data_IF_791955270066
#
_entry.id   IF_791955270066
#
_cell.length_a   1.000
_cell.length_b   1.000
_cell.length_c   1.000
_cell.angle_alpha   90.00
_cell.angle_beta   90.00
_cell.angle_gamma   90.00
#
_symmetry.space_group_name_H-M   'P 1'
#
loop_
_entity.id
_entity.type
_entity.pdbx_description
1 polymer ?
#
# COMPACT_ATOMS: atom_id res chain seq x y z
N UNK A 1 -18.39 -3.75 3.29
CA UNK A 1 -17.11 -3.34 2.54
C UNK A 1 -16.06 -2.57 3.47
N UNK A 2 -15.27 -3.27 2.98
CA UNK A 2 -13.95 -2.03 3.61
C UNK A 2 -13.17 -1.23 3.40
N UNK A 3 -13.05 -0.19 3.80
CA UNK A 3 -13.29 0.87 3.16
C UNK A 3 -11.83 1.08 2.39
N UNK A 4 -10.50 0.97 2.71
CA UNK A 4 -9.21 1.39 2.32
C UNK A 4 -8.29 -0.22 2.61
N UNK A 5 -7.68 -0.54 1.49
CA UNK A 5 -6.58 -1.11 1.27
C UNK A 5 -4.91 -0.66 1.40
N UNK A 6 -4.13 -0.51 2.05
CA UNK A 6 -2.55 0.11 1.56
C UNK A 6 -1.66 -0.95 1.61
N UNK A 7 -1.64 -0.74 0.45
CA UNK A 7 -0.51 -1.78 -0.27
C UNK A 7 1.13 -0.98 0.39
N UNK A 8 2.05 -2.31 0.86
CA UNK A 8 3.22 -1.99 1.37
C UNK A 8 4.12 -2.79 1.16
N UNK A 9 4.51 -3.04 -0.87
CA UNK A 9 5.31 -4.11 -1.04
C UNK A 9 6.64 -3.66 -0.88
N UNK A 10 7.23 -4.62 0.01
CA UNK A 10 8.95 -4.33 0.18
C UNK A 10 9.90 -5.82 0.15
N UNK A 11 10.83 -5.31 -0.79
CA UNK A 11 11.49 -6.53 -0.75
C UNK A 11 13.10 -6.62 -0.44
N UNK A 12 13.61 -7.12 0.43
CA UNK A 12 14.76 -7.45 1.47
C UNK A 12 14.30 -7.22 2.61
N UNK A 13 15.74 -6.95 3.63
CA UNK A 13 15.41 -7.07 5.13
C UNK A 13 14.51 -5.59 5.42
N UNK A 14 13.70 -6.09 6.17
CA UNK A 14 12.70 -5.03 6.74
C UNK A 14 13.24 -4.11 7.65
N UNK A 15 12.95 -3.22 7.73
CA UNK A 15 13.58 -2.10 8.32
C UNK A 15 13.24 -2.12 10.51
N UNK A 16 14.31 -2.05 10.82
CA UNK A 16 14.38 -2.43 12.36
C UNK A 16 13.43 -1.50 13.32
N UNK A 17 13.00 0.13 12.49
CA UNK A 17 11.44 0.74 13.16
C UNK A 17 10.42 -0.10 12.88
N UNK A 18 10.12 -1.40 11.76
CA UNK A 18 8.98 -1.53 11.45
C UNK A 18 7.85 -1.51 12.66
N UNK A 19 8.31 -2.45 13.70
CA UNK A 19 7.60 -2.20 14.98
C UNK A 19 7.03 -1.15 15.68
N UNK A 20 7.12 0.66 15.22
CA UNK A 20 6.72 1.30 15.38
C UNK A 20 5.53 2.09 14.07
N UNK A 21 5.83 1.74 12.83
CA UNK A 21 4.59 1.94 12.27
C UNK A 21 3.58 0.33 12.46
N UNK A 22 3.45 -0.65 12.62
CA UNK A 22 2.92 -1.39 13.00
C UNK A 22 1.88 -1.18 14.32
N UNK A 23 2.62 -0.48 15.27
CA UNK A 23 2.04 -0.11 16.29
C UNK A 23 0.63 1.22 16.29
N UNK A 24 1.78 2.07 15.08
CA UNK A 24 0.88 2.93 14.95
C UNK A 24 -0.75 3.10 13.84
N UNK A 25 -0.30 2.07 12.81
CA UNK A 25 -1.15 1.11 12.36
C UNK A 25 -2.26 0.63 12.76
N UNK A 26 -2.49 0.63 13.98
CA UNK A 26 -3.14 -0.60 14.97
C UNK A 26 -4.69 0.41 15.44
N UNK A 27 -4.89 1.77 15.25
CA UNK A 27 -5.70 2.94 15.68
C UNK A 27 -6.11 3.25 13.92
N UNK A 28 -6.22 2.71 12.98
CA UNK A 28 -6.57 2.89 11.98
C UNK A 28 -7.49 1.91 11.21
N UNK A 29 -8.61 2.12 12.18
CA UNK A 29 -9.98 0.74 11.51
C UNK A 29 -10.32 0.75 10.03
N UNK A 30 -10.35 2.32 9.63
CA UNK A 30 -10.94 2.60 8.43
C UNK A 30 -9.65 2.29 6.98
N UNK A 31 -8.20 1.43 7.59
CA UNK A 31 -7.40 1.09 6.45
C UNK A 31 -7.23 -0.43 7.15
N UNK A 32 -7.03 -1.70 6.28
CA UNK A 32 -6.22 -2.64 5.93
C UNK A 32 -4.68 -2.42 5.57
N UNK A 33 -3.88 -3.05 6.34
CA UNK A 33 -2.82 -2.83 5.13
C UNK A 33 -2.32 -4.16 4.91
N UNK A 34 -1.17 -4.26 3.68
CA UNK A 34 -1.24 -5.91 2.82
C UNK A 34 0.29 -5.52 2.99
N UNK A 35 1.31 -5.87 3.70
CA UNK A 35 2.89 -6.31 3.53
C UNK A 35 2.92 -7.21 2.60
N UNK A 36 3.62 -6.74 1.68
CA UNK A 36 4.49 -8.19 0.39
C UNK A 36 5.67 -8.19 0.54
N UNK A 37 5.80 -9.08 0.89
CA UNK A 37 7.71 -9.39 1.41
C UNK A 37 8.29 -10.54 1.48
N UNK A 38 9.23 -10.55 1.01
CA UNK A 38 10.30 -12.12 0.87
C UNK A 38 11.21 -12.42 2.20
N UNK A 39 10.61 -11.11 2.86
CA UNK A 39 11.50 -11.27 4.61
C UNK A 39 10.50 -11.41 5.15
N UNK A 40 9.78 -12.03 5.88
CA UNK A 40 8.30 -11.91 7.18
C UNK A 40 9.16 -10.81 8.53
N UNK A 41 8.38 -10.03 8.74
CA UNK A 41 8.95 -9.27 9.76
C UNK A 41 8.99 -10.34 11.30
N UNK A 42 9.74 -10.27 12.28
CA UNK A 42 10.06 -10.66 13.25
C UNK A 42 9.34 -10.29 14.62
N UNK A 43 7.88 -10.20 14.20
CA UNK A 43 7.23 -9.60 15.32
C UNK A 43 6.29 -10.37 16.24
N UNK A 44 6.01 -10.50 17.52
CA UNK A 44 5.46 -10.78 17.94
C UNK A 44 3.66 -11.07 17.44
N UNK A 45 3.38 -10.11 17.74
CA UNK A 45 1.79 -10.35 16.91
C UNK A 45 1.58 -8.89 15.65
N UNK A 46 0.82 -9.07 14.96
CA UNK A 46 0.64 -7.70 14.06
C UNK A 46 -0.93 -7.33 14.94
N UNK A 47 -0.76 -5.97 14.22
CA UNK A 47 -2.26 -5.35 14.56
C UNK A 47 -3.60 -6.28 13.93
N UNK A 48 -4.44 -6.11 13.85
CA UNK A 48 -6.05 -7.28 13.42
C UNK A 48 -6.14 -6.23 12.17
N UNK A 49 -5.70 -5.39 11.49
CA UNK A 49 -5.27 -4.89 10.58
C UNK A 49 -4.44 -4.68 9.17
N UNK A 50 -3.54 -5.73 9.85
CA UNK A 50 -2.21 -5.42 8.80
C UNK A 50 -2.23 -7.35 9.07
N UNK A 51 -1.94 -7.16 7.30
CA UNK A 51 -1.70 -8.62 6.76
C UNK A 51 -0.37 -8.77 6.08
N UNK A 52 0.67 -9.86 6.48
CA UNK A 52 1.58 -9.90 5.74
C UNK A 52 1.28 -11.47 4.99
N UNK A 53 1.96 -11.36 3.51
CA UNK A 53 2.14 -12.14 2.61
C UNK A 53 3.36 -12.45 1.59
N UNK A 54 3.76 -13.32 1.64
CA UNK A 54 5.01 -13.44 0.72
C UNK A 54 4.81 -13.08 -0.34
N UNK A 55 6.38 -12.57 -0.96
CA UNK A 55 5.97 -11.70 -2.20
C UNK A 55 7.71 -11.82 -2.59
N UNK A 56 7.46 -12.59 -4.08
CA UNK A 56 9.19 -12.78 -4.24
C UNK A 56 9.31 -11.58 -5.43
N UNK A 57 10.82 -11.25 -5.65
CA UNK A 57 11.60 -10.48 -6.98
C UNK A 57 10.69 -11.34 -7.93
N UNK A 58 10.94 -12.56 -8.47
CA UNK A 58 10.14 -13.49 -9.38
C UNK A 58 8.85 -12.83 -9.60
N UNK A 59 8.28 -13.20 -8.74
CA UNK A 59 6.69 -12.63 -8.64
C UNK A 59 6.23 -11.24 -8.99
N UNK A 60 7.17 -10.38 -8.57
CA UNK A 60 7.06 -8.82 -8.96
C UNK A 60 7.59 -8.69 -10.80
N UNK A 61 7.91 -9.62 -11.32
CA UNK A 61 8.48 -9.79 -12.43
C UNK A 61 7.16 -10.43 -13.42
N UNK A 62 6.82 -11.36 -13.11
CA UNK A 62 5.69 -12.20 -13.50
C UNK A 62 4.38 -11.57 -13.71
N UNK A 63 4.04 -10.60 -12.45
CA UNK A 63 3.05 -9.94 -12.43
C UNK A 63 3.22 -8.38 -13.52
N UNK A 64 4.09 -7.70 -13.59
CA UNK A 64 5.05 -6.64 -14.41
C UNK A 64 4.61 -6.93 -15.91
N UNK A 65 4.72 -8.46 -16.14
CA UNK A 65 4.79 -9.09 -17.76
C UNK A 65 3.72 -8.98 -18.08
N UNK A 66 2.88 -9.76 -16.91
CA UNK A 66 1.36 -10.05 -16.73
C UNK A 66 0.22 -8.87 -17.33
N UNK A 67 0.45 -8.14 -16.06
CA UNK A 67 -0.64 -7.24 -15.73
C UNK A 67 -0.30 -5.87 -16.85
N UNK A 68 0.71 -5.35 -16.81
CA UNK A 68 0.98 -3.74 -17.19
C UNK A 68 1.64 -4.81 -18.78
N UNK A 69 1.88 -5.73 -19.42
CA UNK A 69 2.41 -6.20 -20.70
C UNK A 69 4.03 -5.64 -20.91
N UNK A 70 4.86 -5.26 -19.78
CA UNK A 70 5.90 -4.61 -20.24
C UNK A 70 6.99 -5.81 -19.84
N UNK A 71 8.05 -5.88 -21.01
CA UNK A 71 9.23 -7.11 -20.79
C UNK A 71 10.18 -6.49 -20.43
N UNK A 72 9.93 -6.62 -19.24
CA UNK A 72 10.95 -5.60 -18.21
C UNK A 72 11.38 -6.65 -17.26
N UNK A 73 12.49 -6.74 -16.79
CA UNK A 73 12.89 -7.63 -15.35
C UNK A 73 13.70 -6.90 -14.52
N UNK A 74 13.04 -6.56 -13.36
CA UNK A 74 14.13 -6.46 -12.35
C UNK A 74 14.89 -6.93 -11.65
N UNK A 75 16.33 -6.50 -11.17
CA UNK A 75 17.30 -7.24 -10.67
C UNK A 75 17.09 -6.66 -8.72
N UNK A 76 16.35 -5.96 -8.67
CA UNK A 76 15.86 -5.70 -7.11
C UNK A 76 14.60 -4.89 -6.67
N UNK A 77 14.26 -4.81 -5.40
CA UNK A 77 13.05 -4.50 -5.22
C UNK A 77 12.76 -2.74 -5.07
N UNK A 78 14.06 -1.62 -5.61
CA UNK A 78 14.19 -0.41 -5.21
C UNK A 78 12.76 -0.05 -6.49
N UNK A 79 12.87 -0.69 -7.61
CA UNK A 79 11.72 0.08 -8.63
C UNK A 79 10.43 -0.28 -8.08
N UNK A 80 9.92 -0.93 -6.81
CA UNK A 80 8.56 -0.99 -6.30
C UNK A 80 8.34 0.39 -6.48
N UNK A 81 9.01 1.27 -5.61
CA UNK A 81 8.68 2.41 -5.66
C UNK A 81 8.27 3.50 -6.96
N UNK A 82 8.57 3.06 -8.37
CA UNK A 82 8.68 3.73 -9.15
C UNK A 82 7.27 3.31 -9.79
N UNK A 83 6.64 2.13 -9.41
CA UNK A 83 5.80 1.16 -9.83
C UNK A 83 4.53 1.85 -9.08
N UNK A 84 4.32 2.48 -8.09
CA UNK A 84 3.50 2.92 -7.20
C UNK A 84 2.20 3.21 -8.51
N UNK A 85 2.30 4.77 -9.57
CA UNK A 85 1.10 4.26 -9.99
C UNK A 85 0.46 3.47 -10.84
N UNK A 86 0.65 2.20 -10.82
CA UNK A 86 0.53 1.04 -11.32
C UNK A 86 -0.11 0.24 -10.13
N UNK A 87 -0.04 0.35 -9.15
CA UNK A 87 -0.39 -0.88 -7.80
C UNK A 87 -1.89 -1.14 -8.31
N UNK A 88 -3.11 -0.17 -8.83
CA UNK A 88 -4.27 -0.65 -8.87
C UNK A 88 -4.28 -1.67 -10.17
N UNK A 89 -3.75 -2.15 -11.26
CA UNK A 89 -3.35 -3.10 -11.98
C UNK A 89 -2.29 -4.01 -11.31
N UNK A 90 -1.03 -3.59 -10.84
CA UNK A 90 -0.34 -5.04 -10.70
C UNK A 90 -0.86 -5.54 -9.23
N UNK A 91 -1.49 -5.12 -8.66
CA UNK A 91 -1.94 -5.69 -7.05
C UNK A 91 -3.69 -6.07 -7.49
N UNK A 92 -3.88 -5.88 -8.58
CA UNK A 92 -5.56 -6.02 -8.93
C UNK A 92 -6.47 -6.82 -8.07
N UNK A 93 -5.76 -8.25 -7.56
CA UNK A 93 -6.08 -9.58 -7.32
C UNK A 93 -6.28 -9.09 -5.94
N UNK A 94 -5.35 -8.28 -5.10
CA UNK A 94 -6.02 -7.72 -3.98
C UNK A 94 -6.29 -6.16 -3.47
N UNK A 95 -6.64 -5.52 -4.13
CA UNK A 95 -7.88 -4.50 -3.89
C UNK A 95 -9.25 -4.86 -4.36
N UNK A 96 -9.76 -6.21 -5.04
CA UNK A 96 -10.86 -6.78 -4.59
C UNK A 96 -11.93 -6.28 -3.77
N UNK A 97 -12.73 -5.86 -3.38
CA UNK A 97 -13.78 -5.33 -2.68
C UNK A 97 -13.48 -4.23 -1.69
N UNK A 98 -12.12 -4.01 -1.75
CA UNK A 98 -12.11 -2.32 -1.24
C UNK A 98 -12.43 -1.09 -2.05
N UNK A 99 -13.10 -0.13 -1.11
CA UNK A 99 -13.22 0.72 -2.06
C UNK A 99 -12.44 2.08 -2.18
N UNK A 100 -11.47 1.82 -1.82
CA UNK A 100 -10.13 2.71 -2.21
C UNK A 100 -8.92 1.75 -1.92
N UNK A 101 -7.53 2.05 -2.58
CA UNK A 101 -6.53 1.32 -2.40
C UNK A 101 -5.32 2.31 -2.77
N UNK A 102 -3.78 1.89 -2.06
CA UNK A 102 -3.27 3.31 -1.74
C UNK A 102 -1.93 2.71 -1.01
N UNK A 103 -1.02 3.44 -0.90
CA UNK A 103 0.34 2.71 -0.46
C UNK A 103 0.85 3.82 0.47
N UNK A 104 1.73 3.08 1.17
CA UNK A 104 2.38 3.81 2.54
C UNK A 104 3.76 3.22 2.58
N UNK A 105 5.08 4.12 3.13
CA UNK A 105 6.09 3.64 3.70
C UNK A 105 6.08 3.96 4.69
N UNK A 106 7.01 2.54 5.03
CA UNK A 106 7.18 2.28 6.44
C UNK A 106 7.69 3.53 7.83
N UNK A 107 8.57 4.44 7.37
CA UNK A 107 8.86 5.70 7.92
C UNK A 107 8.26 6.09 8.33
N UNK A 108 6.43 6.06 7.72
CA UNK A 108 5.20 6.83 7.98
C UNK A 108 5.13 6.55 9.70
N UNK A 109 5.00 7.31 10.69
CA UNK A 109 3.99 6.89 12.09
C UNK A 109 2.46 7.85 12.23
N UNK A 110 1.74 6.70 11.59
CA UNK A 110 0.08 7.57 11.94
C UNK A 110 0.12 7.89 13.62
N UNK A 111 -0.34 9.39 13.68
CA UNK A 111 -1.14 9.74 14.78
C UNK A 111 -2.69 9.19 14.70
N UNK A 112 -3.13 9.10 16.09
CA UNK A 112 -4.39 8.39 16.35
C UNK A 112 -5.53 9.28 15.68
N UNK A 113 -5.08 10.95 16.08
CA UNK A 113 -6.20 11.95 15.22
C UNK A 113 -6.29 11.83 13.34
N UNK A 114 -5.39 11.11 12.82
CA UNK A 114 -5.20 10.53 11.29
C UNK A 114 -6.48 9.42 10.92
N UNK A 115 -7.09 8.62 12.31
CA UNK A 115 -8.45 8.12 11.41
C UNK A 115 -9.24 9.13 11.41
N UNK A 116 -9.45 9.89 12.07
CA UNK A 116 -10.88 11.16 12.22
C UNK A 116 -10.85 12.17 10.80
N UNK A 117 -8.99 12.37 10.59
CA UNK A 117 -8.96 12.93 9.66
C UNK A 117 -9.42 12.28 8.11
N UNK A 118 -8.81 11.07 7.97
CA UNK A 118 -9.61 9.98 6.97
C UNK A 118 -10.80 9.80 7.03
N UNK A 119 -11.55 9.57 7.98
CA UNK A 119 -13.06 9.95 8.07
C UNK A 119 -13.87 10.81 7.04
N UNK A 120 -13.51 11.84 7.91
CA UNK A 120 -13.89 13.19 6.71
C UNK A 120 -13.57 13.62 5.58
N UNK A 121 -12.37 13.23 5.10
CA UNK A 121 -11.78 12.83 3.66
C UNK A 121 -12.65 11.87 2.75
N UNK A 122 -12.79 10.50 2.79
CA UNK A 122 -13.39 9.82 2.79
C UNK A 122 -15.13 10.00 2.52
N UNK A 123 -15.52 10.45 3.66
CA UNK A 123 -17.15 11.11 3.09
C UNK A 123 -17.02 12.09 2.20
N UNK A 124 -15.93 12.70 1.66
CA UNK A 124 -16.24 13.42 0.79
C UNK A 124 -16.01 13.19 -0.94
N UNK A 125 -15.64 11.43 -0.99
CA UNK A 125 -15.40 10.66 -2.26
C UNK A 125 -14.99 11.42 -3.15
N UNK A 126 -13.45 11.58 -2.91
CA UNK A 126 -12.52 12.02 -3.71
C UNK A 126 -11.38 10.57 -4.67
N UNK A 127 -11.43 11.05 -5.82
CA UNK A 127 -10.72 10.13 -6.75
C UNK A 127 -9.42 9.80 -6.25
N UNK A 128 -8.46 10.68 -5.47
CA UNK A 128 -7.21 10.41 -4.51
C UNK A 128 -7.02 11.20 -3.72
N UNK A 129 -6.84 10.79 -2.78
CA UNK A 129 -6.43 11.36 -1.26
C UNK A 129 -5.03 11.63 -1.70
N UNK A 130 -4.57 12.91 -1.03
CA UNK A 130 -3.19 13.16 -1.42
C UNK A 130 -2.77 14.31 0.31
N UNK A 131 -1.96 13.67 1.40
CA UNK A 131 -1.63 14.55 2.32
C UNK A 131 -0.83 16.19 2.01
N UNK A 132 -0.68 16.34 0.87
CA UNK A 132 -0.19 17.56 0.36
C UNK A 132 -1.10 18.16 -1.05
N UNK A 133 -1.46 19.85 -0.76
CA UNK A 133 -2.30 20.33 -1.49
C UNK A 133 -1.62 20.36 -2.67
N UNK A 134 -0.62 20.68 -2.78
CA UNK A 134 0.39 21.04 -4.26
C UNK A 134 1.39 19.96 -4.87
N UNK A 135 1.56 18.92 -4.39
CA UNK A 135 2.62 17.97 -4.69
C UNK A 135 2.03 16.69 -4.80
N UNK A 136 2.15 15.58 -5.38
CA UNK A 136 1.95 14.51 -5.29
C UNK A 136 2.99 14.04 -3.86
N UNK A 137 2.48 13.64 -2.65
CA UNK A 137 3.06 13.16 -1.04
C UNK A 137 3.38 11.46 -2.05
N UNK A 138 5.00 11.22 -2.19
CA UNK A 138 5.25 9.86 -2.17
C UNK A 138 5.23 9.02 -1.01
N UNK A 139 5.49 8.86 0.54
CA UNK A 139 5.05 7.95 1.42
C UNK A 139 3.89 7.77 1.79
N UNK A 140 2.47 8.56 1.67
CA UNK A 140 1.45 7.69 1.45
C UNK A 140 0.41 8.62 0.50
N UNK A 141 -0.57 7.77 -0.20
CA UNK A 141 -1.31 8.07 -1.09
C UNK A 141 -2.56 7.00 -0.93
N UNK A 142 -4.25 7.38 -0.97
CA UNK A 142 -5.32 6.57 -1.35
C UNK A 142 -5.70 7.00 -3.02
N UNK A 143 -6.21 6.10 -3.54
CA UNK A 143 -6.71 6.23 -4.62
C UNK A 143 -8.27 5.42 -4.53
N UNK A 144 -9.13 6.06 -5.53
CA UNK A 144 -10.52 5.45 -5.85
C UNK A 144 -10.55 3.94 -6.53
N UNK A 145 -10.68 2.95 -5.92
CA UNK A 145 -10.73 1.81 -6.71
C UNK A 145 -11.75 1.65 -7.94
N UNK A 146 -11.31 2.15 -9.15
CA UNK A 146 -12.20 2.44 -10.32
C UNK A 146 -11.62 2.31 -11.39
N UNK A 147 -11.53 1.70 -12.55
CA UNK A 147 -11.24 1.26 -13.81
C UNK A 147 -10.64 2.85 -14.34
N UNK A 148 -11.01 3.50 -14.07
CA UNK A 148 -10.38 4.76 -13.95
C UNK A 148 -9.11 5.24 -13.50
N UNK A 149 -9.36 4.77 -12.28
CA UNK A 149 -7.95 5.27 -11.04
C UNK A 149 -6.93 3.90 -11.57
N UNK A 150 -7.44 2.99 -11.88
CA UNK A 150 -6.53 1.76 -11.30
C UNK A 150 -5.79 1.41 -13.31
N UNK A 151 -5.92 2.43 -14.17
CA UNK A 151 -5.25 2.42 -15.45
C UNK A 151 -4.76 3.44 -15.80
N UNK A 152 -4.68 4.30 -14.78
CA UNK A 152 -4.01 5.74 -15.02
C UNK A 152 -2.42 4.81 -15.06
#
# INVERSE_FOLDING_TARGET
>A
MKPCLVLCPFLGPLPSFLPLFLDSCRHLSLLDFLILTDHPPEVKSLPPNVKVVPFSLSELNERVQEQLGLSISFSNGFKLCDLRPMYGRLFADHIEGYEYWGYSDFDLIFAPSFHHFLEEQLEQGFDTLNLHSQISHGPFRLHRNSSFMNDL
#
